data_IF_290673870494
#
_entry.id   IF_290673870494
#
_cell.length_a   1.000
_cell.length_b   1.000
_cell.length_c   1.000
_cell.angle_alpha   90.00
_cell.angle_beta   90.00
_cell.angle_gamma   90.00
#
_symmetry.space_group_name_H-M   'P 1'
#
loop_
_entity.id
_entity.type
_entity.pdbx_description
1 polymer ?
#
# COMPACT_ATOMS: atom_id res chain seq x y z
N UNK A 1 -19.38 32.45 0.88
CA UNK A 1 -19.29 31.93 2.29
C UNK A 1 -20.23 31.27 2.57
N UNK A 2 -19.76 30.36 2.23
CA UNK A 2 -20.99 28.89 2.79
C UNK A 2 -21.18 29.16 4.80
N UNK A 3 -22.56 28.82 4.93
CA UNK A 3 -22.66 28.80 6.28
C UNK A 3 -22.23 27.55 6.95
N UNK A 4 -22.09 28.10 8.49
CA UNK A 4 -21.97 26.80 9.44
C UNK A 4 -22.76 25.52 8.95
N UNK A 5 -24.22 26.02 9.22
CA UNK A 5 -25.24 25.06 8.45
C UNK A 5 -24.86 23.88 7.34
N UNK A 6 -24.54 24.65 6.36
CA UNK A 6 -24.42 24.32 4.86
C UNK A 6 -23.00 23.53 5.18
N UNK A 7 -21.95 23.78 5.86
CA UNK A 7 -20.80 23.09 6.09
C UNK A 7 -21.07 21.98 6.77
N UNK A 8 -22.14 21.71 8.32
CA UNK A 8 -22.31 20.55 8.98
C UNK A 8 -23.20 19.74 8.36
N UNK A 9 -24.35 20.04 7.39
CA UNK A 9 -24.85 19.63 6.65
C UNK A 9 -23.74 18.40 5.22
N UNK A 10 -22.77 19.24 4.66
CA UNK A 10 -21.65 18.60 4.00
C UNK A 10 -21.24 17.64 4.69
N UNK A 11 -20.50 17.56 6.04
CA UNK A 11 -20.07 16.42 6.79
C UNK A 11 -20.88 15.69 6.79
N UNK A 12 -22.13 15.60 7.39
CA UNK A 12 -22.63 14.79 7.47
C UNK A 12 -23.52 13.65 6.69
N UNK A 13 -23.26 14.39 5.14
CA UNK A 13 -23.51 14.01 4.17
C UNK A 13 -22.42 13.05 3.12
N UNK A 14 -21.18 13.53 3.92
CA UNK A 14 -19.85 12.74 3.81
C UNK A 14 -19.21 11.59 4.16
N UNK A 15 -19.91 11.50 5.33
CA UNK A 15 -20.05 10.99 6.96
C UNK A 15 -20.73 9.80 6.48
N UNK A 16 -22.32 9.81 5.77
CA UNK A 16 -23.05 8.82 5.88
C UNK A 16 -22.39 8.38 4.40
N UNK A 17 -22.30 9.09 3.09
CA UNK A 17 -21.47 7.90 2.03
C UNK A 17 -20.65 7.85 2.47
N UNK A 18 -19.86 7.60 3.04
CA UNK A 18 -18.68 7.09 3.99
C UNK A 18 -18.77 5.54 4.06
N UNK A 19 -20.28 5.82 5.17
CA UNK A 19 -20.44 4.68 6.23
C UNK A 19 -21.09 3.71 4.74
N UNK A 20 -21.73 4.28 4.10
CA UNK A 20 -22.38 3.46 2.67
C UNK A 20 -21.26 2.89 2.09
N UNK A 21 -20.58 3.61 1.73
CA UNK A 21 -19.13 3.29 1.12
C UNK A 21 -18.36 1.52 1.45
N UNK A 22 -18.12 2.32 3.29
CA UNK A 22 -17.69 0.99 3.82
C UNK A 22 -18.53 -0.26 3.81
N UNK A 23 -19.75 0.06 3.95
CA UNK A 23 -20.67 -1.53 3.76
C UNK A 23 -20.83 -1.97 2.46
N UNK A 24 -20.64 -1.30 1.01
CA UNK A 24 -20.88 -1.95 0.30
C UNK A 24 -19.11 -1.92 -1.21
N UNK A 25 -18.11 -2.51 -0.51
CA UNK A 25 -16.92 -1.77 -0.39
C UNK A 25 -16.29 -2.69 -1.78
N UNK A 26 -16.54 -3.79 -2.02
CA UNK A 26 -15.80 -4.31 -3.25
C UNK A 26 -16.05 -3.81 -4.72
N UNK A 27 -17.26 -3.29 -4.87
CA UNK A 27 -17.45 -2.81 -6.02
C UNK A 27 -17.70 -1.27 -6.43
N UNK A 28 -17.87 -0.58 -5.57
CA UNK A 28 -17.90 1.23 -5.82
C UNK A 28 -16.75 1.47 -6.38
N UNK A 29 -15.51 1.70 -5.68
CA UNK A 29 -13.67 1.81 -6.03
C UNK A 29 -13.87 1.32 -7.16
N UNK A 30 -13.77 -0.44 -7.35
CA UNK A 30 -13.54 -0.91 -8.75
C UNK A 30 -14.06 0.29 -9.92
N UNK A 31 -15.62 0.37 -9.66
CA UNK A 31 -16.22 1.31 -10.78
C UNK A 31 -15.59 2.41 -10.95
N UNK A 32 -15.36 3.29 -10.05
CA UNK A 32 -15.09 4.46 -9.90
C UNK A 32 -14.00 4.38 -10.38
N UNK A 33 -12.75 3.96 -10.20
CA UNK A 33 -11.59 3.95 -10.76
C UNK A 33 -11.09 2.85 -11.99
N UNK A 34 -12.31 2.15 -12.79
CA UNK A 34 -11.88 1.56 -13.83
C UNK A 34 -12.03 2.57 -15.38
N UNK A 35 -13.37 3.79 -14.91
CA UNK A 35 -13.27 4.47 -16.48
C UNK A 35 -12.13 5.52 -16.34
N UNK A 36 -10.70 5.81 -15.61
CA UNK A 36 -9.93 6.08 -15.69
C UNK A 36 -8.75 5.22 -16.57
N UNK A 37 -8.95 3.91 -16.53
CA UNK A 37 -8.14 3.28 -17.51
C UNK A 37 -7.76 3.53 -18.49
N UNK A 38 -6.95 4.46 -18.59
CA UNK A 38 -5.88 4.63 -20.45
C UNK A 38 -5.00 3.09 -19.94
N UNK A 39 -5.03 2.50 -20.87
CA UNK A 39 -4.83 0.52 -20.52
C UNK A 39 -3.06 0.97 -20.21
N UNK A 40 -2.39 1.33 -19.49
CA UNK A 40 -1.09 1.13 -19.35
C UNK A 40 -0.54 0.12 -20.08
N UNK A 41 0.47 0.57 -21.17
CA UNK A 41 1.07 -0.77 -21.76
C UNK A 41 2.54 -1.20 -21.27
N UNK A 42 2.71 -2.34 -20.41
CA UNK A 42 4.13 -2.74 -20.33
C UNK A 42 5.10 -2.33 -20.75
N UNK A 43 4.68 -1.39 -22.51
CA UNK A 43 5.86 -1.14 -23.02
C UNK A 43 6.76 0.36 -22.56
N UNK A 44 5.35 0.93 -21.51
CA UNK A 44 5.84 2.51 -21.11
C UNK A 44 6.37 2.09 -19.98
N UNK A 45 6.53 1.30 -19.18
CA UNK A 45 6.97 1.37 -17.66
C UNK A 45 8.18 1.24 -17.72
N UNK A 46 9.15 1.07 -18.58
CA UNK A 46 10.59 1.57 -18.67
C UNK A 46 11.11 2.92 -18.65
N UNK A 47 10.04 3.30 -19.55
CA UNK A 47 10.33 5.47 -19.58
C UNK A 47 9.43 6.00 -17.84
N UNK A 48 8.74 5.63 -17.65
CA UNK A 48 7.97 5.93 -16.51
C UNK A 48 9.19 5.55 -15.05
N UNK A 49 9.81 5.03 -15.34
CA UNK A 49 10.89 4.01 -14.27
C UNK A 49 12.55 4.96 -13.97
N UNK A 50 12.16 5.37 -15.63
CA UNK A 50 13.54 6.56 -16.08
C UNK A 50 13.08 8.03 -15.92
N UNK A 51 11.72 8.27 -15.80
CA UNK A 51 11.13 9.71 -15.67
C UNK A 51 11.22 9.74 -14.05
N UNK A 52 10.69 8.69 -13.27
CA UNK A 52 10.87 9.07 -11.76
C UNK A 52 12.39 8.82 -10.92
N UNK A 53 13.10 8.04 -11.93
CA UNK A 53 14.95 7.92 -11.67
C UNK A 53 15.48 9.33 -11.56
N UNK A 54 14.63 10.21 -13.28
CA UNK A 54 15.42 11.51 -13.18
C UNK A 54 14.86 12.24 -11.78
N UNK A 55 13.48 12.59 -12.01
CA UNK A 55 13.26 13.33 -10.86
C UNK A 55 14.04 13.50 -9.50
N UNK A 56 14.51 12.45 -8.99
CA UNK A 56 14.97 12.14 -7.99
C UNK A 56 17.00 12.10 -8.58
N UNK A 57 17.04 12.33 -9.55
CA UNK A 57 18.79 12.32 -10.15
C UNK A 57 19.38 11.02 -9.46
N UNK A 58 18.91 10.32 -9.54
CA UNK A 58 19.52 8.79 -9.56
C UNK A 58 20.00 8.29 -10.93
N UNK A 59 21.41 7.63 -10.83
CA UNK A 59 21.30 6.57 -12.17
C UNK A 59 20.00 5.54 -12.45
N UNK A 60 19.79 5.03 -13.30
CA UNK A 60 18.96 4.50 -13.72
C UNK A 60 19.19 2.99 -13.20
N UNK A 61 18.60 2.60 -12.04
CA UNK A 61 19.25 0.73 -11.65
C UNK A 61 18.77 -0.25 -12.45
N UNK A 62 19.35 -1.31 -12.45
CA UNK A 62 18.86 -2.15 -13.61
C UNK A 62 17.96 -3.01 -12.89
N UNK A 63 16.37 -3.03 -13.93
CA UNK A 63 15.72 -3.26 -14.19
C UNK A 63 15.21 -4.77 -14.43
N UNK A 64 14.52 -5.03 -13.68
CA UNK A 64 14.02 -7.08 -13.48
C UNK A 64 13.05 -7.32 -13.17
N UNK A 65 12.08 -7.69 -14.25
CA UNK A 65 10.84 -7.66 -14.59
C UNK A 65 9.83 -9.08 -13.80
N UNK A 66 10.90 -10.37 -12.88
CA UNK A 66 10.33 -11.12 -12.30
C UNK A 66 10.69 -10.95 -10.74
N UNK A 67 9.81 -11.21 -9.99
CA UNK A 67 10.18 -11.48 -8.51
C UNK A 67 8.99 -12.24 -8.03
N UNK A 68 9.01 -12.62 -6.53
CA UNK A 68 7.91 -12.69 -5.44
C UNK A 68 7.05 -11.67 -5.47
N UNK A 69 7.58 -10.74 -5.24
CA UNK A 69 7.05 -9.34 -4.87
C UNK A 69 6.30 -8.25 -5.44
N UNK A 70 5.38 -7.79 -5.16
CA UNK A 70 4.52 -6.98 -5.84
C UNK A 70 5.82 -5.85 -6.83
N UNK A 71 7.13 -5.18 -5.63
CA UNK A 71 7.75 -4.63 -6.20
C UNK A 71 9.20 -4.55 -5.41
N UNK A 72 10.36 -4.32 -5.60
CA UNK A 72 11.44 -4.38 -4.17
C UNK A 72 12.48 -3.64 -4.92
N UNK A 73 13.40 -2.83 -4.00
CA UNK A 73 14.63 -2.34 -4.47
C UNK A 73 15.49 -2.83 -3.86
N UNK A 74 16.63 -3.46 -4.93
CA UNK A 74 17.84 -4.08 -3.42
C UNK A 74 19.09 -3.13 -4.11
N UNK A 75 19.55 -2.71 -2.94
CA UNK A 75 20.58 -1.48 -2.93
C UNK A 75 22.17 -2.02 -2.49
N UNK A 76 22.60 -1.80 -3.72
CA UNK A 76 24.34 -2.33 -3.32
C UNK A 76 24.77 -1.48 -2.97
N UNK A 77 25.51 -1.82 -1.65
CA UNK A 77 26.35 -1.11 -0.44
C UNK A 77 27.66 -1.19 -0.32
N UNK A 78 28.69 -1.86 -1.83
CA UNK A 78 29.87 -1.68 -2.07
C UNK A 78 30.13 -0.93 -2.64
N UNK A 79 29.36 0.21 -3.27
CA UNK A 79 29.78 1.44 -4.22
C UNK A 79 29.86 1.16 -5.63
N UNK A 80 29.49 -0.27 -6.21
CA UNK A 80 29.20 -0.55 -7.29
C UNK A 80 28.22 0.14 -8.55
N UNK A 81 27.54 0.79 -8.01
CA UNK A 81 26.45 1.33 -8.46
C UNK A 81 25.28 0.24 -9.19
N UNK A 82 25.26 -1.01 -8.88
CA UNK A 82 24.46 -2.13 -9.23
C UNK A 82 23.28 -2.67 -8.67
N UNK A 83 22.87 -1.52 -7.82
CA UNK A 83 21.39 -0.99 -7.65
C UNK A 83 20.27 -1.79 -8.35
N UNK A 84 19.87 -2.75 -8.25
CA UNK A 84 19.09 -3.41 -9.03
C UNK A 84 17.13 -3.57 -8.56
N UNK A 85 16.15 -2.54 -9.56
CA UNK A 85 14.68 -2.46 -9.34
C UNK A 85 14.10 -3.95 -9.79
N UNK A 86 13.39 -4.80 -8.91
CA UNK A 86 12.38 -5.60 -9.16
C UNK A 86 11.09 -5.54 -9.43
N UNK A 87 9.88 -5.57 -10.05
CA UNK A 87 8.88 -5.43 -9.93
C UNK A 87 8.05 -6.37 -10.61
N UNK A 88 7.22 -7.18 -10.50
CA UNK A 88 5.90 -7.97 -11.05
C UNK A 88 4.79 -7.28 -11.62
N UNK A 89 4.65 -7.05 -12.62
CA UNK A 89 3.44 -6.23 -13.44
C UNK A 89 2.02 -6.71 -13.36
N UNK A 90 2.28 -8.22 -13.52
CA UNK A 90 0.90 -9.03 -13.18
C UNK A 90 0.16 -9.26 -11.74
N UNK A 91 1.20 -9.02 -10.87
CA UNK A 91 1.15 -9.06 -9.49
C UNK A 91 0.65 -7.49 -8.99
N UNK A 92 0.99 -6.32 -9.62
CA UNK A 92 0.27 -5.13 -9.41
C UNK A 92 -0.98 -5.28 -9.58
N UNK A 93 -1.02 -5.22 -11.34
CA UNK A 93 -2.57 -5.52 -11.62
C UNK A 93 -3.28 -6.01 -10.65
N UNK A 94 -3.24 -6.83 -10.55
CA UNK A 94 -4.01 -8.21 -9.44
C UNK A 94 -4.22 -7.65 -8.58
N UNK A 95 -3.34 -6.41 -7.72
CA UNK A 95 -3.57 -5.72 -6.65
C UNK A 95 -4.25 -4.21 -6.86
N UNK A 96 -4.34 -3.82 -8.06
CA UNK A 96 -4.87 -2.29 -8.31
C UNK A 96 -4.07 -1.73 -8.76
N UNK A 97 -3.14 -1.69 -8.45
CA UNK A 97 -1.83 -0.92 -9.23
C UNK A 97 -1.58 -1.13 -10.76
N UNK A 98 -2.72 -0.67 -11.38
CA UNK A 98 -3.30 -1.13 -12.56
C UNK A 98 -3.15 0.34 -14.04
N UNK A 99 -2.88 1.35 -12.98
CA UNK A 99 -3.25 2.56 -14.02
C UNK A 99 -2.03 3.17 -14.22
N UNK A 100 -1.69 4.48 -14.83
CA UNK A 100 -0.42 5.32 -15.00
C UNK A 100 0.40 5.73 -13.50
N UNK A 101 -0.81 6.51 -13.14
CA UNK A 101 -0.40 7.23 -11.72
C UNK A 101 -0.07 6.17 -10.72
N UNK A 102 -0.87 5.13 -10.01
CA UNK A 102 -0.74 4.12 -9.29
C UNK A 102 0.70 3.49 -9.54
N UNK A 103 1.21 2.97 -11.18
CA UNK A 103 2.15 2.25 -10.73
C UNK A 103 3.12 3.42 -10.80
N UNK A 104 3.08 4.75 -11.44
CA UNK A 104 4.26 5.63 -10.95
C UNK A 104 4.48 5.66 -9.57
N UNK A 105 3.35 5.67 -8.82
CA UNK A 105 3.88 6.08 -7.27
C UNK A 105 4.77 4.86 -6.49
N UNK A 106 4.35 3.91 -7.41
CA UNK A 106 4.68 2.54 -6.80
C UNK A 106 6.58 2.49 -7.26
N UNK A 107 6.61 2.92 -8.37
CA UNK A 107 8.22 3.62 -8.34
C UNK A 107 8.90 4.55 -7.90
N UNK A 108 7.99 5.47 -7.84
CA UNK A 108 8.32 6.69 -6.48
C UNK A 108 8.69 6.14 -5.34
N UNK A 109 7.92 5.43 -4.52
CA UNK A 109 8.13 4.20 -3.41
C UNK A 109 9.34 3.46 -3.15
N UNK A 110 9.90 2.50 -4.42
CA UNK A 110 10.88 1.90 -4.73
C UNK A 110 11.95 2.50 -4.72
N UNK A 111 12.00 3.52 -5.75
CA UNK A 111 13.31 4.42 -6.25
C UNK A 111 13.85 5.73 -5.19
N UNK A 112 12.74 5.61 -4.02
CA UNK A 112 12.57 6.58 -2.86
C UNK A 112 13.93 5.72 -1.62
N UNK A 113 13.95 4.61 -1.81
CA UNK A 113 14.71 3.74 -0.83
C UNK A 113 15.79 3.97 -1.64
N UNK A 114 16.27 4.38 -2.91
CA UNK A 114 17.92 4.35 -3.24
C UNK A 114 17.63 6.20 -3.30
N UNK A 115 17.30 6.74 -3.08
CA UNK A 115 17.73 8.12 -2.62
C UNK A 115 17.71 8.38 -1.60
N UNK A 116 17.13 7.60 -0.69
CA UNK A 116 17.11 7.65 1.02
C UNK A 116 18.43 6.97 1.17
N UNK A 117 19.14 6.46 0.57
CA UNK A 117 20.73 5.77 0.63
C UNK A 117 21.55 6.27 1.70
N UNK A 118 22.04 5.75 2.52
CA UNK A 118 22.82 6.33 4.02
C UNK A 118 22.40 7.44 4.36
N UNK A 119 20.61 7.55 4.25
CA UNK A 119 20.02 8.66 5.79
C UNK A 119 19.95 7.71 6.66
N UNK A 120 19.63 8.03 7.57
CA UNK A 120 19.58 7.77 8.99
C UNK A 120 17.94 8.49 9.93
N UNK A 121 17.06 7.44 9.99
CA UNK A 121 15.83 8.36 10.06
C UNK A 121 15.33 7.39 11.93
N UNK A 122 16.08 8.03 12.44
CA UNK A 122 16.16 7.18 14.11
C UNK A 122 14.63 8.45 15.09
N UNK A 123 13.50 8.11 14.35
CA UNK A 123 12.32 8.95 14.59
C UNK A 123 11.25 8.18 15.49
N UNK A 124 10.99 6.74 15.49
CA UNK A 124 10.99 5.59 16.29
C UNK A 124 11.70 4.48 16.41
N UNK A 125 11.27 3.79 17.57
CA UNK A 125 12.14 2.48 17.61
C UNK A 125 12.76 1.07 16.38
N UNK A 126 11.94 1.38 15.13
CA UNK A 126 12.04 0.74 14.00
C UNK A 126 12.30 1.54 13.12
N UNK A 127 13.99 1.38 13.02
CA UNK A 127 14.27 2.62 11.32
C UNK A 127 13.91 1.94 10.10
N UNK A 128 13.90 0.96 9.76
CA UNK A 128 13.44 0.37 8.69
C UNK A 128 11.62 0.82 8.67
N UNK A 129 11.01 0.91 9.89
CA UNK A 129 9.82 1.63 9.54
C UNK A 129 9.70 3.11 9.13
N UNK A 130 10.82 3.89 9.79
CA UNK A 130 11.21 5.06 9.66
C UNK A 130 11.42 5.63 7.74
N UNK A 131 12.08 4.67 7.78
CA UNK A 131 12.01 4.12 6.01
C UNK A 131 11.47 4.11 5.14
N UNK A 132 9.98 3.24 5.53
CA UNK A 132 9.00 3.08 4.72
C UNK A 132 8.43 4.16 4.99
N UNK A 133 7.96 4.83 5.78
CA UNK A 133 7.51 6.13 5.94
C UNK A 133 8.16 6.97 5.76
N UNK A 134 9.50 6.95 5.61
CA UNK A 134 9.73 8.51 4.21
C UNK A 134 9.92 7.93 3.29
N UNK A 135 9.69 6.88 2.44
CA UNK A 135 10.04 6.47 0.75
C UNK A 135 8.25 6.72 0.68
N UNK A 136 7.12 6.55 1.45
CA UNK A 136 5.98 6.36 1.51
C UNK A 136 5.34 8.41 1.34
N UNK A 137 6.19 8.87 2.41
CA UNK A 137 6.03 10.95 2.41
C UNK A 137 6.77 11.10 0.76
N UNK A 138 7.85 10.43 0.25
CA UNK A 138 8.21 10.88 -0.90
C UNK A 138 7.23 10.74 -1.82
N UNK A 139 6.41 9.88 -2.32
CA UNK A 139 5.57 9.58 -2.96
C UNK A 139 4.45 10.63 -2.62
N UNK A 140 3.62 10.98 -1.36
CA UNK A 140 3.24 12.43 -1.53
C UNK A 140 3.59 13.44 -2.33
N UNK A 141 5.35 13.67 -1.76
CA UNK A 141 5.76 14.89 -2.65
C UNK A 141 5.85 14.70 -3.99
N UNK A 142 6.17 13.95 -4.40
CA UNK A 142 6.11 13.68 -6.26
C UNK A 142 4.70 13.70 -6.54
N UNK A 143 3.49 12.92 -5.98
CA UNK A 143 2.03 13.06 -6.55
C UNK A 143 1.86 14.69 -6.48
N UNK A 144 1.99 15.21 -4.96
CA UNK A 144 1.83 16.76 -5.21
C UNK A 144 2.62 17.31 -6.60
N UNK A 145 3.36 17.90 -6.76
CA UNK A 145 4.79 18.31 -7.66
C UNK A 145 4.46 17.56 -9.12
N UNK A 146 3.99 16.47 -9.65
CA UNK A 146 3.17 15.84 -10.68
C UNK A 146 1.87 15.41 -11.10
N UNK A 147 1.46 16.56 -10.12
CA UNK A 147 -0.54 16.51 -10.17
C UNK A 147 -1.20 15.03 -10.29
N UNK A 148 -0.18 13.94 -9.48
CA UNK A 148 -0.89 12.44 -9.94
C UNK A 148 -2.13 12.12 -8.86
N UNK A 149 -3.04 11.14 -9.54
CA UNK A 149 -3.78 11.03 -8.52
C UNK A 149 -3.84 9.73 -7.19
N UNK A 150 -3.90 9.89 -5.87
CA UNK A 150 -2.67 9.05 -5.08
C UNK A 150 -3.94 7.53 -4.82
N UNK A 151 -5.22 8.02 -4.82
CA UNK A 151 -6.27 6.94 -4.64
C UNK A 151 -5.96 5.22 -4.79
N UNK A 152 -5.55 5.21 -6.20
CA UNK A 152 -5.49 3.91 -5.77
C UNK A 152 -3.96 3.11 -5.43
N UNK A 153 -2.94 4.06 -5.01
CA UNK A 153 -2.20 3.72 -4.34
C UNK A 153 -2.26 3.44 -2.90
N UNK A 154 -3.04 4.33 -1.91
CA UNK A 154 -3.19 4.15 -1.05
C UNK A 154 -3.94 3.73 -0.51
N UNK A 155 -5.08 2.98 -1.62
CA UNK A 155 -6.24 2.07 -1.18
C UNK A 155 -5.02 0.63 -1.36
N UNK A 156 -4.16 0.39 -2.08
CA UNK A 156 -3.28 -0.96 -1.87
C UNK A 156 -2.39 -1.16 -0.93
N UNK A 157 -1.94 0.03 -0.98
CA UNK A 157 -0.97 0.16 0.68
C UNK A 157 -1.57 0.08 1.97
N UNK A 158 -2.61 1.11 1.74
CA UNK A 158 -3.02 0.80 3.35
C UNK A 158 -3.97 -0.28 3.50
N UNK A 159 -3.83 -1.38 2.95
CA UNK A 159 -4.60 -2.62 3.53
C UNK A 159 -3.43 -3.40 3.48
N UNK A 160 -2.06 -3.12 3.52
CA UNK A 160 -1.48 -4.26 3.93
C UNK A 160 -0.97 -4.21 5.38
N UNK A 161 -0.99 -5.37 5.57
CA UNK A 161 -0.80 -5.81 6.78
C UNK A 161 0.95 -5.48 7.57
N UNK A 162 0.89 -5.13 9.02
CA UNK A 162 2.62 -4.51 9.48
C UNK A 162 2.98 -6.28 9.40
N UNK A 163 4.30 -5.69 9.28
CA UNK A 163 5.29 -6.95 9.61
C UNK A 163 6.69 -6.10 10.35
N UNK A 164 8.02 -7.00 10.52
CA UNK A 164 8.84 -6.43 11.50
C UNK A 164 9.43 -5.51 10.65
N UNK A 165 9.35 -5.00 8.84
CA UNK A 165 10.04 -4.11 8.16
C UNK A 165 9.24 -3.09 7.75
N UNK A 166 7.54 -3.50 7.66
CA UNK A 166 6.79 -2.38 7.63
C UNK A 166 5.43 -2.01 8.21
N UNK A 167 5.80 -0.81 8.34
CA UNK A 167 4.58 -0.47 9.57
C UNK A 167 3.26 -0.80 8.84
N UNK A 168 1.85 -0.59 9.69
CA UNK A 168 0.44 -0.99 9.54
C UNK A 168 0.58 -0.44 8.13
N UNK A 169 -0.30 -0.50 7.06
CA UNK A 169 -0.55 0.14 6.01
C UNK A 169 -1.22 1.83 6.06
N UNK A 170 -2.33 1.77 7.02
CA UNK A 170 -2.41 2.62 7.82
C UNK A 170 -1.75 4.21 7.77
N UNK A 171 0.06 3.56 8.43
CA UNK A 171 0.53 4.61 8.88
C UNK A 171 1.19 5.45 7.26
N UNK A 172 1.30 4.06 6.43
CA UNK A 172 2.03 4.64 4.95
C UNK A 172 1.18 5.15 4.20
N UNK A 173 -0.40 4.91 4.42
CA UNK A 173 -1.13 5.85 3.41
C UNK A 173 -1.46 7.47 4.22
N UNK A 174 -1.41 7.50 5.00
CA UNK A 174 -1.39 8.51 6.13
C UNK A 174 0.05 9.73 5.76
N UNK A 175 1.39 9.06 5.41
CA UNK A 175 2.35 9.77 5.05
C UNK A 175 2.29 10.08 3.48
N UNK A 176 1.72 9.43 3.13
CA UNK A 176 1.50 10.06 1.61
C UNK A 176 0.44 11.55 1.76
N UNK A 177 -0.53 11.34 2.44
CA UNK A 177 -1.87 11.76 2.60
C UNK A 177 -1.30 13.04 3.59
N UNK A 178 -0.33 13.01 4.38
CA UNK A 178 0.36 14.22 4.60
C UNK A 178 1.39 15.33 4.22
N UNK A 179 2.29 14.75 2.96
CA UNK A 179 3.32 15.06 2.31
C UNK A 179 2.30 15.44 1.73
N UNK A 180 1.11 15.19 0.62
CA UNK A 180 0.79 15.43 -0.40
C UNK A 180 0.35 16.88 0.20
N UNK A 181 -0.21 16.69 1.19
CA UNK A 181 -0.66 18.12 2.06
C UNK A 181 0.44 19.46 2.49
N UNK A 182 1.48 19.04 2.70
CA UNK A 182 2.54 19.92 2.37
C UNK A 182 3.00 20.67 1.81
N UNK A 183 3.17 19.50 0.40
CA UNK A 183 3.35 19.62 -0.97
C UNK A 183 2.34 21.27 -1.49
N UNK A 184 0.67 21.05 -1.13
CA UNK A 184 0.42 22.39 -1.71
C UNK A 184 0.23 23.52 -1.15
N UNK A 185 0.65 23.07 0.45
CA UNK A 185 1.13 24.85 1.39
C UNK A 185 2.27 25.32 1.41
N UNK A 186 3.19 24.55 0.83
CA UNK A 186 4.43 25.19 0.47
C UNK A 186 4.46 25.53 -0.85
N UNK A 187 4.84 26.89 -1.24
CA UNK A 187 5.13 26.94 -3.07
C UNK A 187 6.72 26.64 -3.35
N UNK A 188 7.33 26.02 -2.34
CA UNK A 188 8.67 25.02 -2.73
C UNK A 188 8.09 23.94 -3.91
N UNK A 189 9.61 23.63 -5.06
CA UNK A 189 9.77 22.09 -5.52
C UNK A 189 10.59 21.41 -5.16
N UNK A 190 11.35 22.27 -4.12
CA UNK A 190 12.48 21.29 -3.64
C UNK A 190 12.44 20.47 -2.55
N UNK A 191 12.34 19.20 -2.67
CA UNK A 191 12.23 17.81 -2.37
C UNK A 191 13.02 17.91 -0.52
N UNK A 192 14.46 18.52 -0.21
CA UNK A 192 14.84 18.79 0.79
C UNK A 192 14.05 19.57 1.55
N UNK A 193 13.43 20.40 1.27
CA UNK A 193 12.24 21.68 1.93
C UNK A 193 11.30 21.13 2.07
N UNK A 194 10.38 20.00 1.43
CA UNK A 194 9.54 19.55 1.47
C UNK A 194 9.64 18.25 2.47
N UNK A 195 10.66 17.60 2.61
CA UNK A 195 11.12 16.26 3.30
C UNK A 195 11.30 16.80 5.15
N UNK A 196 11.16 18.32 4.76
CA UNK A 196 11.42 18.93 6.68
C UNK A 196 10.48 18.69 7.50
N UNK A 197 8.80 18.29 6.72
CA UNK A 197 7.73 17.94 7.31
C UNK A 197 7.71 16.26 7.92
N UNK A 198 8.77 15.46 7.30
CA UNK A 198 8.52 14.21 7.83
C UNK A 198 9.31 13.85 9.53
N UNK A 199 9.94 14.95 10.07
CA UNK A 199 10.31 14.40 11.49
C UNK A 199 9.07 14.26 12.03
N UNK A 200 8.01 16.05 11.80
CA UNK A 200 6.87 15.84 12.78
C UNK A 200 6.03 15.06 12.45
N UNK A 201 6.06 14.73 11.35
CA UNK A 201 4.77 13.57 10.57
C UNK A 201 5.52 12.10 11.87
N UNK A 202 6.08 11.52 12.04
CA UNK A 202 6.76 10.62 12.69
C UNK A 202 6.60 10.44 13.43
N UNK A 203 7.57 11.71 14.34
CA UNK A 203 7.69 12.28 15.65
C UNK A 203 5.78 12.57 16.09
N UNK A 204 4.79 12.94 15.44
CA UNK A 204 3.36 13.04 15.91
C UNK A 204 2.83 11.10 16.08
N UNK A 205 3.50 10.26 15.82
CA UNK A 205 3.06 8.81 15.51
C UNK A 205 3.85 7.74 16.56
N UNK A 206 5.17 8.51 16.98
CA UNK A 206 6.58 7.36 17.40
C UNK A 206 5.81 6.51 18.87
N UNK A 207 4.74 6.86 19.30
CA UNK A 207 3.98 6.62 20.94
C UNK A 207 3.24 5.00 19.44
N UNK A 208 2.45 5.55 18.85
CA UNK A 208 1.42 4.67 18.52
C UNK A 208 2.77 3.59 17.56
N UNK A 209 3.62 3.81 16.60
CA UNK A 209 4.60 3.28 15.81
C UNK A 209 5.24 2.03 17.06
N UNK A 210 5.54 2.83 18.44
CA UNK A 210 6.71 2.14 19.14
C UNK A 210 5.59 0.46 19.65
N UNK A 211 4.23 1.31 20.35
CA UNK A 211 2.95 -0.02 20.57
C UNK A 211 2.65 -0.55 19.75
N UNK A 212 2.48 -0.64 18.48
CA UNK A 212 2.40 -1.82 17.46
C UNK A 212 3.42 -2.44 16.71
N UNK A 213 4.81 -1.49 17.02
CA UNK A 213 6.09 -2.45 16.95
C UNK A 213 6.52 -3.56 18.06
N UNK A 214 5.88 -3.37 19.57
CA UNK A 214 5.96 -4.24 20.22
C UNK A 214 4.96 -5.32 20.28
N UNK A 215 3.92 -5.09 19.70
CA UNK A 215 2.45 -6.12 19.69
C UNK A 215 3.13 -6.74 17.97
N UNK A 216 3.75 -6.23 17.38
CA UNK A 216 4.28 -7.16 15.94
C UNK A 216 5.15 -8.13 16.39
N UNK A 217 6.16 -7.51 17.83
CA UNK A 217 7.09 -8.47 18.13
C UNK A 217 6.81 -9.37 18.72
N UNK A 218 5.34 -9.04 19.72
CA UNK A 218 5.01 -10.44 20.31
C UNK A 218 4.19 -11.53 19.95
N UNK A 219 3.42 -10.84 18.98
CA UNK A 219 3.28 -12.08 17.75
C UNK A 219 4.22 -12.67 16.94
N UNK A 220 5.10 -12.40 16.65
CA UNK A 220 6.39 -13.05 15.84
C UNK A 220 6.80 -14.32 17.03
N UNK A 221 6.94 -13.82 17.89
CA UNK A 221 7.97 -14.78 19.51
C UNK A 221 6.69 -15.53 19.65
N UNK A 222 5.34 -15.09 19.60
CA UNK A 222 4.47 -16.49 20.16
C UNK A 222 4.24 -17.67 18.73
N UNK A 223 4.38 -18.63 19.45
CA UNK A 223 4.60 -19.79 18.42
C UNK A 223 3.23 -19.86 18.19
N UNK A 224 3.31 -19.30 16.32
CA UNK A 224 1.83 -19.74 16.15
C UNK A 224 1.27 -21.33 16.43
N UNK A 225 0.54 -21.47 17.49
CA UNK A 225 -0.30 -23.07 17.44
C UNK A 225 -0.92 -23.37 15.71
N UNK A 226 -0.09 -24.63 15.46
CA UNK A 226 -0.69 -25.10 14.74
C UNK A 226 -2.26 -24.86 14.63
N UNK A 227 -2.86 -24.69 13.49
CA UNK A 227 -4.58 -24.04 13.57
C UNK A 227 -4.56 -26.25 13.13
N UNK A 228 -4.73 -26.93 13.58
CA UNK A 228 -5.30 -27.98 13.66
C UNK A 228 -5.31 -28.31 12.06
N UNK A 229 -4.78 -28.60 10.73
CA UNK A 229 -5.41 -28.60 9.37
C UNK A 229 -6.52 -29.81 9.50
N UNK A 230 -7.52 -28.82 9.96
CA UNK A 230 -8.99 -29.58 9.80
C UNK A 230 -9.24 -30.11 8.40
N UNK A 231 -8.59 -31.79 7.90
CA UNK A 231 -8.67 -32.39 6.81
C UNK A 231 -10.09 -32.85 7.04
N UNK A 232 -11.15 -31.91 6.26
CA UNK A 232 -12.16 -32.88 6.18
C UNK A 232 -12.21 -34.71 5.82
N UNK A 233 -12.61 -35.27 6.39
CA UNK A 233 -13.22 -36.61 6.40
C UNK A 233 -13.40 -37.57 5.00
N UNK A 234 -12.75 -37.96 4.20
CA UNK A 234 -12.34 -38.22 2.47
C UNK A 234 -14.20 -39.04 2.30
N UNK A 235 -14.88 -39.28 3.20
CA UNK A 235 -16.52 -39.62 3.31
C UNK A 235 -17.31 -37.93 3.49
N UNK A 236 -17.61 -37.59 3.05
CA UNK A 236 -19.13 -36.65 3.03
C UNK A 236 -19.86 -36.53 4.29
N UNK A 237 -20.25 -38.27 4.47
CA UNK A 237 -21.18 -38.56 5.25
C UNK A 237 -20.43 -38.52 7.09
N UNK A 238 -19.31 -38.68 7.35
CA UNK A 238 -18.43 -38.14 8.18
C UNK A 238 -18.42 -36.45 8.29
N UNK A 239 -18.72 -35.56 7.42
CA UNK A 239 -18.29 -34.73 7.83
C UNK A 239 -19.91 -33.66 8.51
N UNK A 240 -19.57 -32.65 9.46
CA UNK A 240 -19.94 -31.71 10.11
C UNK A 240 -21.42 -31.77 9.86
N UNK A 241 -22.35 -32.07 10.41
CA UNK A 241 -24.12 -31.85 10.15
C UNK A 241 -24.32 -30.88 9.86
N UNK A 242 -23.43 -29.47 10.38
CA UNK A 242 -23.81 -27.56 9.48
C UNK A 242 -22.27 -27.62 8.84
N UNK A 243 -22.32 -28.41 8.00
CA UNK A 243 -21.43 -28.40 6.94
C UNK A 243 -22.57 -27.91 5.41
N UNK A 244 -22.42 -26.73 4.75
CA UNK A 244 -23.84 -26.72 3.97
C UNK A 244 -23.39 -27.28 2.81
N UNK A 245 -22.31 -27.73 2.29
CA UNK A 245 -22.04 -28.76 1.33
C UNK A 245 -22.56 -29.92 1.66
N UNK A 246 -22.60 -30.54 2.94
CA UNK A 246 -22.49 -32.24 3.30
C UNK A 246 -24.56 -31.84 3.41
N UNK A 247 -25.09 -30.89 3.58
CA UNK A 247 -26.18 -30.91 3.64
C UNK A 247 -27.16 -30.54 2.05
N UNK A 248 -26.34 -29.85 1.33
CA UNK A 248 -26.68 -29.85 0.12
C UNK A 248 -26.48 -31.26 -0.44
N UNK A 249 -25.50 -32.02 -0.45
CA UNK A 249 -25.42 -33.19 -1.18
C UNK A 249 -26.22 -34.51 -0.51
N UNK A 250 -26.37 -34.49 0.64
CA UNK A 250 -27.14 -35.59 1.36
C UNK A 250 -28.75 -35.19 0.76
N UNK A 251 -29.42 -34.17 0.80
CA UNK A 251 -30.36 -33.49 0.38
C UNK A 251 -30.50 -34.15 -1.24
N UNK A 252 -30.16 -34.32 -2.19
CA UNK A 252 -30.22 -34.47 -3.40
C UNK A 252 -30.04 -35.92 -3.77
N UNK A 253 -28.96 -36.69 -2.74
CA UNK A 253 -28.78 -38.01 -2.75
C UNK A 253 -30.32 -39.12 -2.17
N UNK A 254 -31.10 -37.95 -1.36
CA UNK A 254 -32.53 -38.63 -1.06
C UNK A 254 -33.62 -38.43 -2.12
N UNK A 255 -33.49 -37.61 -3.26
CA UNK A 255 -34.28 -37.59 -3.96
C UNK A 255 -34.48 -38.23 -5.33
N UNK A 256 -32.81 -38.83 -5.63
CA UNK A 256 -32.59 -40.38 -6.62
C UNK A 256 -32.94 -41.25 -5.77
N UNK A 257 -33.38 -41.45 -5.05
CA UNK A 257 -34.31 -43.05 -4.04
C UNK A 257 -35.34 -43.15 -4.05
N UNK A 258 -36.23 -41.95 -4.27
CA UNK A 258 -37.62 -41.92 -4.36
C UNK A 258 -38.30 -41.84 -5.62
#
# INVERSE_FOLDING_TARGET
MQTKEELQEMYRKMAEWSAFVGRHNANIFDVMFKDVDHSLSERDLPQMISDVALFYNLELPIVKTHCDTLAKMVIDNDGSNNSELYYNWEMLKKTGINNRDAFTLCMVHELAHLYLKGRRFMLCRNERWCHELAADYLVGIYSCLNNLATGKYKYVVGRMERTLTHPHGTHRAAAVEYARNIGFKLPSRDIEALMLGLPAFIYGRSKLLNEELAQCIADWETPKKEEPIYRMPDNIEDWPDDNLVKQYVMKYRKQDKE
#
